data_IF_287964745973
#
_entry.id   IF_287964745973
#
_cell.length_a   1.000
_cell.length_b   1.000
_cell.length_c   1.000
_cell.angle_alpha   90.00
_cell.angle_beta   90.00
_cell.angle_gamma   90.00
#
_symmetry.space_group_name_H-M   'P 1'
#
loop_
_entity.id
_entity.type
_entity.pdbx_description
1 polymer ?
#
# COMPACT_ATOMS: atom_id res chain seq x y z
N UNK A 1 23.17 11.08 -56.64
CA UNK A 1 24.00 10.18 -56.55
C UNK A 1 23.31 9.24 -55.82
N UNK A 2 22.73 7.95 -56.29
CA UNK A 2 23.31 6.22 -56.70
C UNK A 2 24.32 6.46 -55.90
N UNK A 3 24.06 4.86 -55.67
CA UNK A 3 24.06 3.63 -56.22
C UNK A 3 23.48 2.48 -55.04
N UNK A 4 22.23 1.97 -54.70
CA UNK A 4 22.24 0.77 -55.24
C UNK A 4 23.51 -0.55 -55.26
N UNK A 5 22.63 -2.11 -54.27
CA UNK A 5 22.67 -2.90 -54.98
C UNK A 5 22.32 -3.98 -53.55
N UNK A 6 21.44 -4.55 -53.76
CA UNK A 6 20.64 -5.95 -54.75
C UNK A 6 21.60 -7.09 -54.25
N UNK A 7 20.65 -7.57 -53.37
CA UNK A 7 20.51 -9.41 -53.81
C UNK A 7 21.15 -10.78 -53.54
N UNK A 8 20.58 -11.38 -52.42
CA UNK A 8 20.42 -12.70 -53.30
C UNK A 8 19.86 -14.04 -52.34
N UNK A 9 18.81 -14.37 -52.74
CA UNK A 9 17.61 -15.10 -52.11
C UNK A 9 18.75 -16.58 -52.12
N UNK A 10 18.13 -17.45 -51.25
CA UNK A 10 18.07 -19.05 -51.51
C UNK A 10 17.14 -19.54 -50.28
N UNK A 11 16.47 -19.94 -51.25
CA UNK A 11 15.13 -21.49 -51.03
C UNK A 11 16.01 -22.63 -50.34
N UNK A 12 15.06 -22.96 -49.52
CA UNK A 12 15.08 -24.90 -49.01
C UNK A 12 14.06 -25.08 -48.28
N UNK A 13 12.97 -25.52 -48.74
CA UNK A 13 12.16 -26.55 -48.53
C UNK A 13 11.92 -27.48 -47.51
N UNK A 14 10.91 -27.13 -46.69
CA UNK A 14 9.61 -28.25 -46.89
C UNK A 14 10.19 -29.71 -46.21
N UNK A 15 9.70 -29.69 -45.04
CA UNK A 15 9.38 -31.55 -44.99
C UNK A 15 8.35 -31.70 -43.62
N UNK A 16 7.19 -32.17 -43.97
CA UNK A 16 5.64 -32.65 -43.32
C UNK A 16 6.36 -33.90 -43.30
N UNK A 17 5.80 -34.03 -41.48
CA UNK A 17 5.43 -35.27 -41.44
C UNK A 17 4.18 -35.43 -40.48
N UNK A 18 2.88 -36.12 -41.11
CA UNK A 18 1.73 -36.47 -40.70
C UNK A 18 1.61 -37.69 -39.56
N UNK A 19 0.63 -37.74 -38.65
CA UNK A 19 0.02 -38.94 -38.40
C UNK A 19 0.49 -39.77 -37.12
N UNK A 20 -0.03 -39.70 -35.95
CA UNK A 20 -1.65 -40.69 -36.16
C UNK A 20 -2.06 -40.77 -34.53
N UNK A 21 -3.45 -40.66 -34.76
CA UNK A 21 -4.25 -40.61 -34.03
C UNK A 21 -4.61 -42.01 -33.54
N UNK A 22 -4.86 -42.49 -32.68
CA UNK A 22 -5.75 -43.59 -31.43
C UNK A 22 -6.69 -43.04 -30.22
N UNK A 23 -7.83 -43.45 -30.83
CA UNK A 23 -9.50 -43.53 -30.65
C UNK A 23 -8.90 -44.71 -29.43
N UNK A 24 -9.48 -44.94 -27.78
CA UNK A 24 -10.30 -46.25 -27.62
C UNK A 24 -10.77 -45.70 -26.89
N UNK A 25 -12.24 -45.32 -26.38
CA UNK A 25 -13.08 -46.55 -26.24
C UNK A 25 -13.41 -46.31 -24.78
N UNK A 26 -14.99 -46.05 -25.14
CA UNK A 26 -15.60 -45.90 -24.17
C UNK A 26 -16.69 -46.88 -23.22
N UNK A 27 -16.62 -47.56 -22.20
CA UNK A 27 -17.35 -48.48 -21.20
C UNK A 27 -17.92 -48.44 -20.67
N UNK A 28 -19.14 -48.42 -20.13
CA UNK A 28 -20.31 -47.99 -19.11
C UNK A 28 -20.67 -49.26 -18.44
N UNK A 29 -21.00 -48.94 -17.36
CA UNK A 29 -21.61 -49.93 -16.42
C UNK A 29 -20.66 -50.13 -15.23
N UNK A 30 -21.14 -49.87 -13.80
CA UNK A 30 -21.92 -50.94 -13.04
C UNK A 30 -22.39 -50.13 -11.50
N UNK A 31 -23.31 -50.18 -11.12
CA UNK A 31 -24.37 -49.69 -10.37
C UNK A 31 -24.22 -50.28 -9.03
N UNK A 32 -24.32 -49.89 -8.15
CA UNK A 32 -24.97 -50.14 -6.46
C UNK A 32 -23.73 -50.55 -5.25
N UNK A 33 -23.81 -49.97 -4.63
CA UNK A 33 -24.01 -49.90 -3.23
C UNK A 33 -23.74 -48.92 -2.29
N UNK A 34 -24.75 -48.59 -1.45
CA UNK A 34 -25.44 -47.90 -0.41
C UNK A 34 -24.48 -48.41 0.98
N UNK A 35 -23.63 -47.94 1.82
CA UNK A 35 -24.15 -47.63 3.27
C UNK A 35 -23.11 -46.56 4.16
N UNK A 36 -23.93 -45.45 4.38
CA UNK A 36 -23.77 -45.12 6.01
C UNK A 36 -22.23 -45.44 6.70
N UNK A 37 -22.14 -43.86 7.13
CA UNK A 37 -21.33 -43.85 8.12
C UNK A 37 -20.88 -42.15 8.38
N UNK A 38 -21.82 -41.85 9.14
CA UNK A 38 -20.44 -40.36 9.60
C UNK A 38 -21.03 -39.11 9.43
N UNK A 39 -22.03 -38.31 9.63
CA UNK A 39 -22.07 -36.82 9.76
C UNK A 39 -21.50 -36.33 11.02
N UNK A 40 -20.66 -35.97 10.90
CA UNK A 40 -19.73 -34.82 11.76
C UNK A 40 -19.56 -33.56 10.88
N UNK A 41 -20.93 -32.89 11.99
CA UNK A 41 -21.54 -31.61 11.30
C UNK A 41 -19.99 -30.59 12.23
N UNK A 42 -19.28 -30.00 11.19
CA UNK A 42 -18.54 -29.18 11.79
C UNK A 42 -19.48 -27.99 12.09
N UNK A 43 -19.85 -27.97 13.35
CA UNK A 43 -20.15 -26.05 13.49
C UNK A 43 -19.81 -25.20 12.71
N UNK A 44 -20.30 -24.26 11.87
CA UNK A 44 -20.14 -23.51 11.16
C UNK A 44 -20.92 -21.88 12.65
N UNK A 45 -20.68 -22.14 13.29
CA UNK A 45 -20.52 -21.21 14.36
C UNK A 45 -19.91 -20.34 15.48
N UNK A 46 -18.75 -19.91 14.59
CA UNK A 46 -17.41 -19.25 15.41
C UNK A 46 -16.90 -18.04 14.89
N UNK A 47 -17.56 -17.64 13.30
CA UNK A 47 -16.73 -16.80 12.57
C UNK A 47 -18.31 -15.52 12.67
N UNK A 48 -18.89 -15.28 13.88
CA UNK A 48 -20.28 -14.50 14.19
C UNK A 48 -19.15 -13.01 14.50
N UNK A 49 -19.12 -11.97 13.66
CA UNK A 49 -19.29 -10.35 14.48
C UNK A 49 -17.91 -9.80 14.79
N UNK A 50 -17.20 -9.84 14.38
CA UNK A 50 -16.87 -8.25 15.32
C UNK A 50 -16.86 -6.95 13.62
N UNK A 51 -18.24 -6.88 14.31
CA UNK A 51 -18.56 -5.45 13.36
C UNK A 51 -17.96 -4.84 14.74
N UNK A 52 -16.92 -4.21 14.02
CA UNK A 52 -16.36 -3.13 15.14
C UNK A 52 -16.26 -2.01 14.79
N UNK A 53 -17.02 -1.08 14.89
CA UNK A 53 -17.23 0.05 14.49
C UNK A 53 -15.80 1.29 15.07
N UNK A 54 -15.47 2.00 13.95
CA UNK A 54 -14.10 2.63 14.04
C UNK A 54 -14.03 3.45 15.53
N UNK A 55 -15.22 4.01 15.79
CA UNK A 55 -15.52 4.73 17.11
C UNK A 55 -15.36 3.49 18.63
N UNK A 56 -15.38 2.51 17.90
CA UNK A 56 -14.88 2.14 19.46
C UNK A 56 -13.72 1.38 19.98
N UNK A 57 -12.83 1.54 19.09
CA UNK A 57 -11.38 1.49 18.76
C UNK A 57 -10.51 2.53 19.68
N UNK A 58 -11.39 3.81 19.41
CA UNK A 58 -10.92 5.14 20.13
C UNK A 58 -11.61 5.05 21.78
N UNK A 59 -12.89 4.45 21.96
CA UNK A 59 -13.26 4.47 23.50
C UNK A 59 -12.18 3.87 24.55
N UNK A 60 -11.87 2.72 23.53
CA UNK A 60 -11.28 2.01 24.80
C UNK A 60 -9.81 2.32 25.50
N UNK A 61 -9.03 3.53 24.87
CA UNK A 61 -8.11 3.78 25.49
C UNK A 61 -8.54 5.09 26.64
N UNK A 62 -9.90 5.68 26.39
CA UNK A 62 -10.27 6.90 27.03
C UNK A 62 -11.09 6.51 27.78
N UNK A 63 -12.09 5.33 28.41
CA UNK A 63 -12.42 4.96 29.17
C UNK A 63 -11.42 4.23 30.63
N UNK A 64 -10.34 3.33 30.11
CA UNK A 64 -9.42 2.99 31.66
C UNK A 64 -9.52 4.00 32.54
N UNK A 65 -9.31 5.27 32.47
CA UNK A 65 -9.49 6.26 33.24
C UNK A 65 -10.33 6.99 34.55
N UNK A 66 -11.38 6.13 34.53
CA UNK A 66 -12.16 7.05 34.87
C UNK A 66 -13.06 6.37 36.21
N UNK A 67 -12.72 4.98 36.47
CA UNK A 67 -13.59 4.37 37.85
C UNK A 67 -12.77 3.14 38.40
N UNK A 68 -11.60 3.42 38.84
CA UNK A 68 -11.89 2.56 40.48
C UNK A 68 -11.29 3.00 41.52
N UNK A 69 -11.61 2.62 42.35
CA UNK A 69 -11.02 3.12 44.28
C UNK A 69 -9.92 2.06 44.13
N UNK A 70 -8.81 2.87 44.91
CA UNK A 70 -7.85 1.79 45.25
C UNK A 70 -7.61 0.72 46.03
N UNK A 71 -7.38 -0.37 44.88
CA UNK A 71 -6.80 -1.68 45.58
C UNK A 71 -5.57 -2.29 45.30
N UNK A 72 -5.06 -2.31 46.11
CA UNK A 72 -3.24 -2.99 46.44
C UNK A 72 -2.92 -4.14 45.61
N UNK A 73 -3.53 -4.55 44.08
CA UNK A 73 -2.64 -5.32 43.01
C UNK A 73 -1.88 -4.71 42.58
N UNK A 74 -0.82 -5.14 42.08
CA UNK A 74 0.18 -4.60 41.39
C UNK A 74 -0.15 -4.94 39.85
N UNK A 75 -0.89 -3.99 39.09
CA UNK A 75 -1.34 -4.05 38.00
C UNK A 75 -0.15 -3.97 36.97
N UNK A 76 -0.23 -5.00 36.41
CA UNK A 76 0.95 -5.40 35.48
C UNK A 76 0.34 -4.31 33.87
N UNK A 77 0.58 -3.42 34.22
CA UNK A 77 -0.12 -2.45 32.96
C UNK A 77 1.43 -2.27 32.56
N UNK A 78 2.04 -2.64 31.07
CA UNK A 78 2.78 -2.66 30.45
C UNK A 78 3.08 -1.22 30.66
N UNK A 79 4.22 -0.60 30.67
CA UNK A 79 4.05 1.48 30.72
C UNK A 79 3.78 1.23 29.09
N UNK A 80 2.91 2.34 29.16
CA UNK A 80 2.80 3.12 27.91
C UNK A 80 4.08 3.81 27.63
N UNK A 81 4.30 3.43 26.25
CA UNK A 81 5.53 4.09 25.94
C UNK A 81 5.62 5.45 25.94
N UNK A 82 6.40 5.91 27.49
CA UNK A 82 6.86 6.95 27.21
C UNK A 82 7.58 7.44 26.40
N UNK A 83 7.70 8.66 25.31
CA UNK A 83 8.10 9.02 24.33
C UNK A 83 9.84 9.60 25.27
N UNK A 84 10.48 8.60 24.50
CA UNK A 84 11.79 8.60 25.39
C UNK A 84 12.43 9.69 25.15
N UNK A 85 12.81 10.44 26.27
CA UNK A 85 13.58 11.56 25.73
C UNK A 85 14.92 11.58 24.51
N UNK A 86 15.04 12.76 23.74
CA UNK A 86 15.38 12.44 22.25
C UNK A 86 16.99 11.93 22.47
N UNK A 87 17.09 11.26 23.56
CA UNK A 87 18.72 10.37 23.34
C UNK A 87 18.67 9.24 22.88
N UNK A 88 19.44 8.27 21.83
CA UNK A 88 19.45 7.51 21.28
C UNK A 88 19.50 6.32 22.33
N UNK A 89 19.19 5.80 22.67
CA UNK A 89 19.23 4.68 23.48
C UNK A 89 18.75 2.56 23.24
N UNK A 90 18.73 2.04 24.24
CA UNK A 90 18.34 0.41 23.75
C UNK A 90 17.58 0.26 25.27
N UNK A 91 15.82 0.29 24.86
CA UNK A 91 15.39 -0.40 25.95
C UNK A 91 14.92 -1.65 25.52
N UNK A 92 14.95 -2.07 26.95
CA UNK A 92 14.87 -3.21 27.01
C UNK A 92 13.30 -4.35 27.57
N UNK A 93 12.55 -4.93 26.49
CA UNK A 93 11.05 -4.96 26.80
C UNK A 93 11.07 -6.68 26.82
N UNK A 94 9.79 -6.96 26.68
CA UNK A 94 9.43 -8.21 26.85
C UNK A 94 9.36 -8.93 28.14
N UNK A 95 9.07 -10.35 28.01
CA UNK A 95 9.21 -10.83 29.58
C UNK A 95 10.72 -11.10 30.00
N UNK A 96 11.04 -10.47 30.99
CA UNK A 96 12.21 -10.48 31.76
C UNK A 96 12.95 -10.03 31.14
N UNK A 97 11.99 -8.81 30.33
CA UNK A 97 13.49 -7.25 29.75
C UNK A 97 14.56 -7.98 28.92
N UNK A 98 14.08 -9.00 28.15
CA UNK A 98 15.21 -9.55 27.47
C UNK A 98 15.44 -9.05 25.49
N UNK A 99 14.07 -8.52 25.36
CA UNK A 99 14.10 -7.96 24.30
C UNK A 99 14.77 -6.48 24.02
N UNK A 100 15.66 -6.48 23.65
CA UNK A 100 16.10 -5.20 23.09
C UNK A 100 15.70 -4.24 22.02
N UNK A 101 14.87 -3.09 22.44
CA UNK A 101 14.18 -2.17 21.25
C UNK A 101 15.56 -0.97 21.32
N UNK A 102 15.46 -0.74 19.86
CA UNK A 102 16.50 0.53 19.78
C UNK A 102 15.30 1.65 19.75
N UNK A 103 15.67 3.09 19.83
CA UNK A 103 14.80 4.31 19.82
C UNK A 103 15.33 5.31 19.22
N UNK A 104 14.65 5.56 17.75
CA UNK A 104 15.05 6.45 16.74
C UNK A 104 15.28 8.20 17.37
N UNK A 105 16.47 8.46 16.92
CA UNK A 105 16.03 10.65 17.35
C UNK A 105 16.72 11.40 16.44
N UNK A 106 15.54 11.88 16.26
CA UNK A 106 15.93 13.26 15.32
C UNK A 106 17.36 13.49 15.78
N UNK A 107 17.85 14.22 16.61
CA UNK A 107 19.19 14.61 16.97
C UNK A 107 20.28 13.72 16.44
N UNK A 108 20.38 12.70 16.35
CA UNK A 108 21.42 11.73 16.00
C UNK A 108 21.39 12.07 14.23
N UNK A 109 20.26 12.43 13.46
CA UNK A 109 20.50 13.03 12.01
C UNK A 109 20.82 13.61 11.76
N UNK A 110 20.75 14.99 12.76
CA UNK A 110 21.37 16.30 12.64
C UNK A 110 22.46 16.30 13.04
N UNK A 111 22.86 15.50 13.86
CA UNK A 111 24.20 15.76 13.99
C UNK A 111 24.91 14.63 14.78
N UNK A 112 26.52 14.64 14.90
CA UNK A 112 26.91 12.89 15.10
C UNK A 112 26.90 13.15 16.57
N UNK A 113 26.20 11.99 16.50
CA UNK A 113 26.09 11.11 18.18
C UNK A 113 27.12 10.11 18.43
N UNK A 114 28.31 10.57 19.06
CA UNK A 114 29.14 9.24 19.73
C UNK A 114 28.44 8.06 20.44
N UNK A 115 27.00 8.02 21.36
CA UNK A 115 26.35 7.50 22.20
C UNK A 115 26.14 5.96 21.01
N UNK A 116 25.03 6.42 20.23
CA UNK A 116 24.85 5.88 19.22
C UNK A 116 25.65 4.91 17.92
N UNK A 117 27.36 5.82 17.97
CA UNK A 117 28.28 4.82 17.66
C UNK A 117 28.77 3.95 18.16
N UNK A 118 28.68 4.07 19.71
CA UNK A 118 29.08 3.23 20.68
C UNK A 118 28.19 2.10 20.87
N UNK A 119 26.99 2.25 20.73
CA UNK A 119 25.89 1.69 20.90
C UNK A 119 25.88 0.43 20.07
N UNK A 120 25.76 0.95 18.70
CA UNK A 120 26.21 0.23 17.60
C UNK A 120 27.07 -0.95 17.35
N UNK A 121 28.42 -0.01 17.51
CA UNK A 121 29.81 -1.18 17.96
C UNK A 121 29.40 -2.18 19.45
N UNK A 122 28.58 -2.00 20.22
CA UNK A 122 28.94 -2.64 21.22
C UNK A 122 27.62 -4.15 20.84
N UNK A 123 26.38 -3.32 19.99
CA UNK A 123 25.03 -4.65 19.45
C UNK A 123 25.81 -5.06 18.42
N UNK A 124 26.80 -4.81 17.84
CA UNK A 124 27.42 -5.14 16.12
C UNK A 124 25.66 -4.75 15.50
N UNK A 125 25.25 -3.58 15.59
CA UNK A 125 24.40 -3.44 15.01
C UNK A 125 24.60 -3.49 13.36
N UNK A 126 24.06 -3.39 12.69
CA UNK A 126 24.44 -3.64 11.12
C UNK A 126 22.66 -3.80 10.04
N UNK A 127 23.11 -3.32 9.22
CA UNK A 127 21.39 -3.15 8.26
C UNK A 127 22.43 -3.79 6.56
N UNK A 128 21.57 -4.48 6.00
CA UNK A 128 21.68 -4.42 4.45
C UNK A 128 20.70 -3.93 3.61
N UNK A 129 21.22 -3.18 2.42
CA UNK A 129 20.28 -2.52 1.45
C UNK A 129 20.43 -3.83 0.24
N UNK A 130 19.12 -3.93 -0.33
CA UNK A 130 19.35 -5.49 -1.44
C UNK A 130 18.13 -4.49 -2.40
N UNK A 131 18.48 -4.68 -3.85
CA UNK A 131 18.09 -4.07 -4.67
C UNK A 131 16.94 -2.34 -4.54
N UNK A 132 18.16 -1.80 -4.11
CA UNK A 132 17.70 -0.75 -3.89
C UNK A 132 18.59 0.33 -3.17
N UNK A 133 18.84 1.68 -3.69
CA UNK A 133 19.87 2.59 -3.11
C UNK A 133 19.17 3.62 -2.69
N UNK A 134 19.36 4.03 -1.40
CA UNK A 134 18.83 4.97 -0.71
C UNK A 134 19.96 5.61 0.38
N UNK A 135 19.96 6.82 0.01
CA UNK A 135 20.86 7.58 0.65
C UNK A 135 20.31 8.17 1.89
N UNK A 136 19.04 8.31 1.97
CA UNK A 136 17.76 8.55 3.44
C UNK A 136 17.74 7.59 4.14
N UNK A 137 17.68 6.22 3.77
CA UNK A 137 17.80 5.20 4.83
C UNK A 137 19.35 4.72 5.30
N UNK A 138 20.13 5.04 4.19
CA UNK A 138 21.74 4.62 4.84
C UNK A 138 22.24 5.90 5.73
N UNK A 139 21.27 6.96 5.89
CA UNK A 139 22.20 8.15 6.49
C UNK A 139 21.33 8.37 8.31
N UNK A 140 19.96 7.50 7.82
CA UNK A 140 19.86 7.12 9.31
C UNK A 140 20.16 6.53 10.11
N UNK A 141 20.32 5.11 9.61
CA UNK A 141 20.98 4.04 10.17
C UNK A 141 22.14 4.04 10.47
N UNK A 142 23.03 4.98 9.50
CA UNK A 142 24.02 4.99 9.72
C UNK A 142 24.49 6.11 11.29
N UNK A 143 23.37 6.83 11.03
CA UNK A 143 23.55 7.99 12.31
C UNK A 143 23.11 7.71 13.64
N UNK A 144 22.48 6.38 13.25
CA UNK A 144 22.12 5.64 15.24
C UNK A 144 23.28 4.06 14.78
N UNK A 145 24.16 4.41 14.32
CA UNK A 145 25.14 3.41 15.04
C UNK A 145 24.91 2.01 13.93
N UNK A 146 24.36 1.66 12.99
CA UNK A 146 24.08 0.73 12.14
C UNK A 146 25.11 0.80 11.53
N UNK A 147 25.94 -0.70 11.24
CA UNK A 147 27.31 -0.48 10.11
C UNK A 147 26.36 -1.35 8.77
N UNK A 148 26.69 -0.80 7.44
CA UNK A 148 26.32 -1.77 6.32
C UNK A 148 27.14 -2.86 6.25
N UNK A 149 26.41 -3.90 5.69
CA UNK A 149 27.32 -5.27 5.59
C UNK A 149 26.96 -5.64 4.57
N UNK A 150 28.52 -6.03 3.95
CA UNK A 150 28.90 -6.41 2.94
C UNK A 150 28.83 -7.84 2.39
N UNK A 151 28.80 -8.64 3.74
CA UNK A 151 28.52 -9.98 3.62
C UNK A 151 27.30 -10.67 2.98
N UNK A 152 27.43 -11.24 2.49
CA UNK A 152 26.04 -12.18 2.03
C UNK A 152 25.09 -13.24 2.59
N UNK A 153 25.90 -13.67 3.84
CA UNK A 153 25.27 -14.56 4.93
C UNK A 153 25.22 -14.07 5.99
N UNK A 154 23.74 -13.96 6.12
CA UNK A 154 22.86 -13.83 7.52
C UNK A 154 23.19 -13.01 8.60
N UNK A 155 24.62 -12.44 8.31
CA UNK A 155 25.15 -11.30 9.60
C UNK A 155 24.52 -9.88 9.20
N UNK A 156 23.19 -9.18 9.55
CA UNK A 156 22.47 -8.07 9.84
C UNK A 156 21.62 -8.49 10.55
N UNK A 157 20.82 -7.24 10.96
CA UNK A 157 19.94 -6.95 12.27
C UNK A 157 18.53 -6.38 10.78
N UNK A 158 19.21 -5.84 10.32
CA UNK A 158 17.98 -4.98 9.41
C UNK A 158 18.43 -5.43 8.23
N UNK A 159 16.93 -6.15 6.97
CA UNK A 159 17.63 -5.90 5.40
C UNK A 159 16.29 -5.33 5.24
N UNK A 160 16.96 -4.05 4.09
CA UNK A 160 15.72 -3.04 3.89
C UNK A 160 15.73 -3.62 2.40
N UNK A 161 14.77 -3.81 1.64
CA UNK A 161 15.01 -4.89 0.08
C UNK A 161 13.75 -3.54 -0.55
N UNK A 162 14.24 -3.48 -1.81
CA UNK A 162 13.11 -2.89 -2.79
C UNK A 162 12.51 -4.05 -3.49
N UNK A 163 12.43 -5.10 -3.28
CA UNK A 163 11.39 -5.69 -3.49
C UNK A 163 10.99 -7.18 -2.80
N UNK A 164 9.95 -8.09 -3.09
CA UNK A 164 9.77 -9.18 -2.16
C UNK A 164 10.53 -10.33 -1.99
N UNK A 165 9.85 -10.62 -0.67
CA UNK A 165 11.33 -11.76 -0.81
C UNK A 165 10.47 -12.81 -1.21
N UNK A 166 12.00 -14.07 -1.88
CA UNK A 166 11.71 -15.91 -1.91
C UNK A 166 11.34 -16.51 -0.32
N UNK A 167 10.36 -17.56 -0.90
CA UNK A 167 10.03 -18.01 0.27
C UNK A 167 11.70 -18.73 1.01
N UNK A 168 12.33 -18.64 0.23
CA UNK A 168 13.32 -19.57 0.54
C UNK A 168 14.44 -17.79 1.70
N UNK A 169 14.28 -16.88 1.69
CA UNK A 169 14.87 -16.08 2.42
C UNK A 169 14.03 -16.11 3.74
N UNK A 170 12.94 -16.35 4.02
CA UNK A 170 12.01 -16.33 5.01
C UNK A 170 12.56 -17.19 5.62
N UNK A 171 12.69 -18.72 5.28
CA UNK A 171 13.31 -19.43 6.29
C UNK A 171 14.15 -19.48 6.93
N UNK A 172 15.05 -19.07 6.57
CA UNK A 172 16.62 -18.63 7.20
C UNK A 172 16.39 -17.32 8.22
N UNK A 173 15.52 -16.90 8.11
CA UNK A 173 15.60 -15.68 9.28
C UNK A 173 15.46 -15.98 11.01
N UNK A 174 16.91 -15.91 11.31
CA UNK A 174 17.09 -15.51 12.83
C UNK A 174 16.14 -14.63 13.47
N UNK A 175 15.97 -14.86 15.25
CA UNK A 175 14.83 -14.07 15.78
C UNK A 175 15.12 -12.61 15.54
N UNK A 176 16.52 -12.29 15.65
CA UNK A 176 17.25 -10.97 15.52
C UNK A 176 17.38 -10.34 14.35
N UNK A 177 16.68 -10.79 12.98
CA UNK A 177 16.68 -10.32 11.48
C UNK A 177 15.03 -9.89 11.86
N UNK A 178 14.96 -8.22 11.16
CA UNK A 178 13.94 -7.43 10.97
C UNK A 178 13.90 -6.73 9.33
N UNK A 179 13.18 -7.23 8.71
CA UNK A 179 12.41 -7.39 7.06
C UNK A 179 11.49 -6.05 7.04
N UNK A 180 11.76 -4.91 5.86
CA UNK A 180 10.67 -4.17 5.43
C UNK A 180 9.89 -4.64 4.71
N UNK A 181 9.45 -5.94 4.20
CA UNK A 181 8.30 -6.47 3.57
C UNK A 181 7.61 -7.65 4.33
N UNK A 182 6.05 -8.20 3.85
CA UNK A 182 5.40 -8.97 4.52
C UNK A 182 5.46 -9.91 2.94
N UNK A 183 4.93 -11.14 2.99
CA UNK A 183 5.35 -12.15 1.93
C UNK A 183 4.07 -11.56 1.65
N UNK A 184 3.68 -11.63 -0.03
CA UNK A 184 2.55 -11.42 -0.62
C UNK A 184 2.08 -9.87 -0.56
N UNK A 185 2.95 -8.63 0.17
CA UNK A 185 2.44 -7.38 0.23
C UNK A 185 2.06 -7.09 -1.10
N UNK A 186 2.12 -7.60 -2.26
CA UNK A 186 1.77 -7.01 -3.49
C UNK A 186 0.21 -7.02 -4.04
N UNK A 187 -0.56 -8.16 -2.79
CA UNK A 187 -2.25 -7.64 -3.00
C UNK A 187 -2.58 -6.42 -2.56
N UNK A 188 -1.61 -5.67 -2.12
CA UNK A 188 -2.29 -4.29 -1.66
C UNK A 188 -1.34 -3.06 -2.24
N UNK A 189 -0.33 -3.32 -2.86
CA UNK A 189 0.36 -2.49 -3.35
C UNK A 189 0.20 -2.79 -5.70
N UNK A 190 -0.78 -3.81 -6.07
CA UNK A 190 -0.53 -3.91 -6.64
C UNK A 190 -1.80 -3.35 -7.52
N UNK A 191 -2.02 -2.48 -8.61
CA UNK A 191 -3.90 -1.74 -8.57
C UNK A 191 -4.48 -2.69 -8.61
N UNK A 192 -3.95 -3.83 -9.54
CA UNK A 192 -5.20 -4.88 -10.04
C UNK A 192 -5.52 -6.24 -8.79
N UNK A 193 -4.68 -5.92 -8.05
CA UNK A 193 -4.70 -7.12 -6.73
C UNK A 193 -5.73 -5.95 -5.41
N UNK A 194 -5.39 -5.01 -5.43
CA UNK A 194 -5.92 -4.59 -4.57
C UNK A 194 -7.49 -4.15 -5.09
N UNK A 195 -8.08 -3.98 -6.39
CA UNK A 195 -9.25 -3.95 -6.79
C UNK A 195 -9.91 -4.89 -6.51
N UNK A 196 -9.16 -6.29 -6.90
CA UNK A 196 -9.75 -7.69 -6.72
C UNK A 196 -9.91 -7.68 -5.28
N UNK A 197 -8.97 -7.31 -4.35
CA UNK A 197 -9.89 -7.92 -3.40
C UNK A 197 -10.25 -7.18 -2.23
N UNK A 198 -10.47 -5.86 -3.10
CA UNK A 198 -11.55 -4.39 -2.74
C UNK A 198 -13.23 -5.44 -2.93
N UNK A 199 -13.02 -5.89 -4.60
CA UNK A 199 -14.05 -6.22 -4.99
C UNK A 199 -14.88 -7.45 -4.14
N UNK A 200 -14.34 -8.40 -3.62
CA UNK A 200 -14.30 -9.33 -3.23
C UNK A 200 -14.57 -8.97 -1.72
N UNK A 201 -14.00 -8.05 -1.15
CA UNK A 201 -14.76 -7.79 0.27
C UNK A 201 -16.30 -7.18 0.07
N UNK A 202 -16.65 -6.15 -1.15
CA UNK A 202 -17.65 -5.52 -1.40
C UNK A 202 -18.79 -6.78 -1.75
N UNK A 203 -18.64 -7.81 -2.36
CA UNK A 203 -19.11 -9.08 -2.32
C UNK A 203 -19.73 -9.47 -1.22
N UNK A 204 -18.98 -10.12 -0.34
CA UNK A 204 -18.72 -10.55 1.25
C UNK A 204 -19.12 -9.92 2.24
N UNK A 205 -19.00 -8.38 2.16
CA UNK A 205 -19.61 -7.17 3.40
C UNK A 205 -20.92 -6.57 2.86
N UNK A 206 -20.81 -6.46 1.27
CA UNK A 206 -21.76 -5.05 1.03
C UNK A 206 -20.97 -3.93 0.80
N UNK A 207 -21.84 -3.42 -0.98
CA UNK A 207 -20.68 -2.30 -1.31
C UNK A 207 -20.57 -1.07 -0.15
N UNK A 208 -21.55 -0.90 0.26
CA UNK A 208 -21.20 0.14 1.36
C UNK A 208 -20.66 -0.06 2.36
N UNK A 209 -20.28 -0.85 2.89
CA UNK A 209 -19.43 -1.16 3.74
C UNK A 209 -17.43 -0.81 2.91
N UNK A 210 -17.24 -1.48 1.73
CA UNK A 210 -16.40 -1.21 0.93
C UNK A 210 -16.02 -0.01 -0.09
N UNK A 211 -16.77 0.76 -0.05
CA UNK A 211 -16.49 1.81 -1.14
C UNK A 211 -15.59 2.75 -1.06
N UNK A 212 -14.55 2.09 -0.97
CA UNK A 212 -13.00 3.40 -0.71
C UNK A 212 -12.36 3.25 -1.91
N UNK A 213 -12.93 2.42 -3.20
CA UNK A 213 -12.31 2.67 -4.18
C UNK A 213 -13.16 2.89 -5.36
N UNK A 214 -13.44 3.87 -6.59
CA UNK A 214 -14.28 4.45 -7.09
C UNK A 214 -14.29 3.14 -8.29
N UNK A 215 -15.56 3.08 -8.91
CA UNK A 215 -15.68 1.93 -9.53
C UNK A 215 -14.37 1.59 -10.96
N UNK A 216 -14.06 -0.05 -10.91
CA UNK A 216 -12.97 0.02 -11.22
C UNK A 216 -13.01 -1.62 -12.15
N UNK A 217 -12.57 -1.85 -12.96
CA UNK A 217 -12.66 -2.86 -14.22
C UNK A 217 -10.80 -3.25 -14.08
N UNK A 218 -10.87 -4.54 -14.71
CA UNK A 218 -9.83 -5.22 -14.47
C UNK A 218 -9.38 -5.59 -16.32
N UNK A 219 -8.87 -5.12 -17.29
CA UNK A 219 -8.96 -5.47 -18.42
C UNK A 219 -7.93 -6.56 -19.04
N UNK A 220 -7.73 -7.65 -19.57
CA UNK A 220 -8.95 -7.38 -20.51
C UNK A 220 -10.02 -8.02 -19.74
N UNK A 221 -10.32 -8.87 -18.67
CA UNK A 221 -11.46 -9.64 -18.27
C UNK A 221 -12.24 -9.23 -17.97
N UNK A 222 -12.22 -7.83 -17.67
CA UNK A 222 -14.02 -7.02 -17.41
C UNK A 222 -14.39 -6.34 -18.45
N UNK A 223 -13.83 -6.10 -19.56
CA UNK A 223 -13.92 -5.42 -20.67
C UNK A 223 -15.99 -5.29 -20.95
N UNK A 224 -16.63 -6.76 -20.68
CA UNK A 224 -18.01 -6.21 -21.00
C UNK A 224 -18.08 -5.27 -20.03
N UNK A 225 -18.23 -5.74 -18.60
CA UNK A 225 -18.84 -4.80 -17.23
C UNK A 225 -18.30 -3.27 -17.21
N UNK A 226 -17.32 -2.60 -18.05
CA UNK A 226 -16.91 -1.19 -18.01
C UNK A 226 -17.78 -0.48 -19.61
N UNK A 227 -18.03 -1.78 -20.13
CA UNK A 227 -18.65 -1.29 -21.60
C UNK A 227 -20.27 -0.92 -21.12
N UNK A 228 -20.85 -2.28 -19.64
CA UNK A 228 -22.56 -2.07 -19.44
C UNK A 228 -22.21 -0.84 -18.67
N UNK A 229 -21.27 -0.70 -17.84
CA UNK A 229 -21.17 0.79 -17.11
C UNK A 229 -20.83 1.76 -17.41
N UNK A 230 -20.46 2.31 -19.10
CA UNK A 230 -19.98 2.99 -19.39
C UNK A 230 -21.46 3.92 -20.11
N UNK A 231 -22.39 2.89 -20.72
CA UNK A 231 -23.19 2.43 -21.68
C UNK A 231 -24.38 3.76 -20.41
N UNK A 232 -24.14 3.14 -19.33
CA UNK A 232 -25.02 3.86 -18.14
C UNK A 232 -24.97 5.16 -17.72
N UNK A 233 -23.81 5.27 -17.25
CA UNK A 233 -22.99 6.44 -16.77
C UNK A 233 -22.78 7.69 -17.88
N UNK A 234 -22.19 7.33 -19.20
CA UNK A 234 -21.59 8.33 -19.85
C UNK A 234 -20.16 8.97 -19.41
N UNK A 235 -19.85 8.54 -18.32
CA UNK A 235 -18.76 9.40 -17.53
C UNK A 235 -17.32 9.49 -17.87
N UNK A 236 -16.29 10.07 -18.07
CA UNK A 236 -14.93 9.81 -18.24
C UNK A 236 -14.63 8.42 -17.33
N UNK A 237 -12.97 7.94 -17.65
CA UNK A 237 -12.61 6.70 -17.13
C UNK A 237 -11.06 6.85 -17.21
N UNK A 238 -10.40 6.47 -16.30
CA UNK A 238 -8.82 6.66 -16.35
C UNK A 238 -8.35 5.32 -16.17
N UNK A 239 -7.23 5.31 -17.01
CA UNK A 239 -6.78 4.08 -17.65
C UNK A 239 -5.30 4.25 -16.71
N UNK A 240 -5.06 3.09 -16.17
CA UNK A 240 -3.75 2.63 -15.29
C UNK A 240 -2.93 1.75 -15.66
N UNK A 241 -1.89 1.74 -16.02
CA UNK A 241 -0.84 0.33 -16.16
C UNK A 241 -0.94 -0.62 -15.15
N UNK A 242 -0.78 -1.70 -14.95
CA UNK A 242 -0.90 -2.39 -13.43
C UNK A 242 0.42 -2.53 -12.43
N UNK A 243 1.61 -2.46 -13.51
CA UNK A 243 2.74 -2.30 -12.90
C UNK A 243 3.65 -1.05 -13.14
N UNK A 244 2.56 0.13 -12.96
CA UNK A 244 3.66 0.99 -13.66
C UNK A 244 3.33 2.49 -12.17
N UNK A 245 4.28 3.79 -12.07
CA UNK A 245 4.22 3.95 -11.41
C UNK A 245 4.57 5.46 -11.57
N UNK A 246 4.36 7.08 -10.58
CA UNK A 246 4.42 7.96 -10.77
C UNK A 246 3.87 8.25 -11.76
N UNK A 247 2.76 7.74 -12.23
CA UNK A 247 1.90 8.69 -13.17
C UNK A 247 2.33 8.44 -14.86
N UNK A 248 3.13 7.18 -14.75
CA UNK A 248 3.74 6.95 -16.04
C UNK A 248 2.45 6.21 -16.85
N UNK A 249 2.08 6.04 -17.87
CA UNK A 249 0.99 5.39 -18.67
C UNK A 249 -0.23 5.88 -18.40
N UNK A 250 -0.32 6.46 -17.62
CA UNK A 250 -1.96 6.76 -16.96
C UNK A 250 -2.28 7.95 -17.92
N UNK A 251 -3.49 7.68 -18.63
CA UNK A 251 -4.33 8.79 -19.14
C UNK A 251 -5.85 8.50 -19.06
N UNK A 252 -6.70 9.21 -19.33
CA UNK A 252 -8.02 9.44 -19.40
C UNK A 252 -8.94 9.32 -20.83
N UNK A 253 -9.63 8.85 -20.68
CA UNK A 253 -10.79 8.21 -22.04
C UNK A 253 -12.05 8.82 -21.59
N UNK A 254 -12.47 9.25 -22.94
CA UNK A 254 -14.21 9.27 -23.15
C UNK A 254 -15.20 8.31 -23.65
N UNK A 255 -14.55 7.15 -24.17
CA UNK A 255 -15.06 5.83 -24.64
C UNK A 255 -14.29 4.93 -24.43
N UNK A 256 -14.72 3.40 -23.95
CA UNK A 256 -13.91 2.45 -23.64
C UNK A 256 -12.88 2.03 -24.81
N UNK A 257 -13.60 2.33 -26.40
CA UNK A 257 -12.85 1.69 -27.61
C UNK A 257 -11.58 2.56 -27.64
N UNK A 258 -10.85 3.54 -26.78
CA UNK A 258 -9.94 4.41 -26.63
C UNK A 258 -8.84 3.35 -26.10
N UNK A 259 -9.25 2.41 -25.64
CA UNK A 259 -8.30 1.48 -24.69
C UNK A 259 -7.34 0.62 -25.85
N UNK A 260 -5.92 0.58 -25.16
CA UNK A 260 -5.45 -0.31 -25.89
C UNK A 260 -5.47 -2.14 -25.94
N UNK A 261 -5.76 -2.74 -26.61
CA UNK A 261 -6.12 -4.07 -26.01
C UNK A 261 -5.10 -4.75 -25.63
N UNK A 262 -3.70 -4.51 -25.99
CA UNK A 262 -2.39 -5.28 -26.02
C UNK A 262 -2.06 -5.50 -24.97
N UNK A 263 -2.28 -4.70 -23.40
CA UNK A 263 -1.32 -4.63 -22.12
C UNK A 263 -2.74 -5.04 -21.19
N UNK A 264 -2.79 -5.79 -20.27
CA UNK A 264 -3.66 -5.37 -19.19
C UNK A 264 -3.15 -4.15 -18.45
N UNK A 265 -4.36 -3.88 -18.27
CA UNK A 265 -4.69 -2.50 -17.21
C UNK A 265 -6.19 -2.61 -16.16
N UNK A 266 -5.90 -1.86 -15.17
CA UNK A 266 -6.80 -1.20 -14.37
C UNK A 266 -7.44 -0.18 -14.95
N UNK A 267 -9.26 -0.07 -15.13
CA UNK A 267 -9.54 1.07 -15.71
C UNK A 267 -10.64 1.48 -14.34
N UNK A 268 -10.82 2.56 -13.95
CA UNK A 268 -11.29 3.09 -13.13
C UNK A 268 -12.20 4.26 -13.13
N UNK A 269 -13.57 4.52 -12.82
CA UNK A 269 -14.47 5.85 -13.24
C UNK A 269 -13.46 6.54 -12.44
N UNK A 270 -13.47 8.27 -13.65
CA UNK A 270 -12.43 8.77 -13.08
C UNK A 270 -13.91 10.23 -11.92
N UNK A 271 -12.97 10.60 -11.15
CA UNK A 271 -13.54 11.30 -9.94
C UNK A 271 -13.98 12.92 -10.44
N UNK A 272 -14.62 13.08 -11.35
CA UNK A 272 -14.84 14.17 -12.47
C UNK A 272 -15.34 15.62 -11.29
N UNK A 273 -15.88 15.40 -9.90
CA UNK A 273 -15.58 16.51 -8.95
C UNK A 273 -15.09 16.36 -7.97
N UNK A 274 -13.83 16.31 -8.25
CA UNK A 274 -12.86 16.13 -6.88
C UNK A 274 -12.69 17.65 -5.98
N UNK A 275 -12.53 17.83 -4.59
CA UNK A 275 -12.87 19.10 -4.09
C UNK A 275 -11.44 19.83 -4.66
N UNK A 276 -11.70 20.72 -4.55
CA UNK A 276 -10.73 21.99 -5.33
C UNK A 276 -10.02 23.04 -3.96
N UNK A 277 -9.03 22.94 -4.18
CA UNK A 277 -8.44 24.31 -3.29
C UNK A 277 -7.90 25.69 -4.71
N UNK A 278 -8.30 26.54 -4.56
CA UNK A 278 -8.11 27.58 -5.59
C UNK A 278 -8.19 27.46 -6.74
N UNK A 279 -9.34 26.16 -7.08
CA UNK A 279 -9.10 25.58 -8.55
C UNK A 279 -8.34 24.25 -9.16
N UNK A 280 -7.73 24.59 -8.16
CA UNK A 280 -6.62 23.15 -8.37
C UNK A 280 -7.04 21.97 -7.97
N UNK A 281 -6.86 20.86 -8.82
CA UNK A 281 -7.14 19.28 -8.12
C UNK A 281 -5.64 18.94 -7.43
N UNK A 282 -5.91 18.27 -6.13
CA UNK A 282 -5.07 17.85 -5.11
C UNK A 282 -5.37 16.22 -5.03
N UNK A 283 -3.88 15.68 -4.44
CA UNK A 283 -4.39 14.56 -3.39
C UNK A 283 -3.81 14.94 -2.52
N UNK A 284 -3.91 13.70 -1.63
CA UNK A 284 -3.05 13.52 -0.36
C UNK A 284 -2.10 12.06 -0.17
N UNK A 285 -1.14 12.08 -0.13
CA UNK A 285 -0.33 11.14 0.53
C UNK A 285 -0.09 10.90 2.07
N UNK A 286 -0.47 9.69 2.71
CA UNK A 286 -0.26 9.41 3.80
C UNK A 286 0.24 8.54 4.39
N UNK A 287 1.29 7.90 5.13
CA UNK A 287 2.01 7.02 5.27
C UNK A 287 1.19 6.10 6.02
N UNK A 288 1.47 4.89 6.47
CA UNK A 288 0.87 3.65 7.41
C UNK A 288 2.11 2.55 7.29
N UNK A 289 2.40 2.68 8.76
CA UNK A 289 3.38 1.55 9.04
C UNK A 289 2.51 0.23 9.22
N UNK A 290 2.91 -1.06 9.09
CA UNK A 290 2.49 -2.45 9.83
C UNK A 290 3.72 -3.09 10.11
N UNK A 291 3.11 -3.58 11.37
CA UNK A 291 3.98 -4.03 12.00
C UNK A 291 3.66 -5.79 12.68
N UNK A 292 2.34 -5.99 12.13
CA UNK A 292 1.60 -7.43 12.28
C UNK A 292 0.65 -7.30 12.18
N UNK A 293 0.36 -8.77 11.09
CA UNK A 293 -0.90 -8.77 10.67
C UNK A 293 -1.87 -9.73 11.29
N UNK A 294 -1.31 -10.28 12.16
CA UNK A 294 -1.94 -11.11 13.28
C UNK A 294 -1.95 -11.14 15.08
N UNK A 295 -1.88 -10.08 15.53
CA UNK A 295 -3.19 -9.29 15.08
C UNK A 295 -2.88 -8.22 14.66
N UNK A 296 -3.95 -8.11 13.59
CA UNK A 296 -3.31 -6.28 12.55
C UNK A 296 -3.15 -4.95 13.47
N UNK A 297 -1.76 -4.67 13.62
CA UNK A 297 -0.87 -3.32 14.21
C UNK A 297 -0.97 -2.39 13.12
N UNK A 298 -1.37 -1.43 12.91
CA UNK A 298 -1.31 -0.32 12.22
C UNK A 298 -1.10 0.93 12.55
N UNK A 299 -0.21 1.85 12.26
CA UNK A 299 0.32 2.77 12.59
C UNK A 299 0.43 4.13 11.25
N UNK A 300 -0.35 4.74 11.60
CA UNK A 300 -0.84 6.04 10.68
C UNK A 300 -0.30 7.43 11.22
N UNK A 301 0.86 7.67 10.17
CA UNK A 301 1.77 8.83 10.31
C UNK A 301 0.80 10.23 10.41
N UNK A 302 0.98 11.04 11.39
CA UNK A 302 0.34 12.34 11.58
C UNK A 302 0.34 12.91 10.33
N UNK A 303 1.36 13.19 9.67
CA UNK A 303 1.65 14.03 8.61
C UNK A 303 1.64 13.49 7.40
N UNK A 304 1.58 14.27 6.15
CA UNK A 304 1.33 13.95 5.17
C UNK A 304 2.22 14.88 3.61
N UNK A 305 1.71 14.77 2.66
CA UNK A 305 1.58 15.37 1.69
C UNK A 305 0.84 15.75 0.88
N UNK A 306 0.17 17.13 0.35
CA UNK A 306 -0.66 17.42 -0.37
C UNK A 306 0.00 17.81 -1.71
N UNK A 307 -0.03 17.10 -2.83
CA UNK A 307 0.15 17.28 -4.30
C UNK A 307 -0.73 18.25 -5.09
N UNK A 308 -0.50 19.26 -5.60
CA UNK A 308 -1.50 19.98 -6.36
C UNK A 308 -0.93 19.66 -8.31
N UNK A 309 -1.89 19.30 -8.93
CA UNK A 309 -1.90 19.60 -10.13
C UNK A 309 -1.47 21.10 -10.29
N UNK A 310 -0.40 21.53 -11.73
CA UNK A 310 -0.42 22.76 -12.05
C UNK A 310 -1.05 23.43 -13.10
N UNK A 311 -1.90 22.95 -12.93
CA UNK A 311 -3.08 23.55 -14.07
C UNK A 311 -4.62 23.41 -13.87
N UNK A 312 -4.83 24.65 -13.30
CA UNK A 312 -6.63 24.96 -13.23
C UNK A 312 -7.62 23.95 -13.42
N UNK A 313 -8.21 23.11 -12.68
CA UNK A 313 -8.75 22.14 -13.12
C UNK A 313 -10.42 22.31 -13.57
N UNK A 314 -10.85 22.07 -14.81
CA UNK A 314 -11.62 22.27 -15.99
C UNK A 314 -12.53 21.18 -15.97
N UNK A 315 -13.94 20.99 -15.39
CA UNK A 315 -14.71 19.26 -15.59
C UNK A 315 -15.04 19.58 -17.26
N UNK A 316 -15.49 18.00 -17.41
CA UNK A 316 -15.71 17.45 -19.02
C UNK A 316 -14.68 17.06 -19.44
N UNK A 317 -15.21 16.53 -21.02
CA UNK A 317 -14.29 16.15 -21.83
C UNK A 317 -13.11 16.49 -23.02
N UNK A 318 -13.33 17.80 -22.59
CA UNK A 318 -12.64 18.65 -23.63
C UNK A 318 -10.71 18.71 -23.46
N UNK A 319 -10.84 18.79 -22.55
CA UNK A 319 -9.70 18.39 -21.33
C UNK A 319 -8.59 17.48 -20.92
N UNK A 320 -9.31 16.00 -21.05
CA UNK A 320 -8.82 14.76 -20.80
C UNK A 320 -7.41 14.62 -21.05
N UNK A 321 -6.67 15.12 -22.15
CA UNK A 321 -5.48 14.98 -22.59
C UNK A 321 -4.51 15.88 -20.93
N UNK A 322 -4.57 16.54 -20.60
CA UNK A 322 -4.06 17.59 -20.38
C UNK A 322 -3.78 17.02 -18.76
N UNK A 323 -2.30 16.14 -19.15
CA UNK A 323 -1.96 15.36 -17.77
C UNK A 323 -1.85 15.99 -16.33
N UNK A 324 -1.32 17.12 -16.78
CA UNK A 324 -1.09 18.69 -15.38
C UNK A 324 -2.16 18.72 -14.72
N UNK A 325 -3.17 18.75 -15.48
CA UNK A 325 -4.56 19.17 -14.60
C UNK A 325 -5.41 17.84 -14.62
N UNK A 326 -5.45 16.56 -14.83
CA UNK A 326 -5.88 15.82 -13.88
C UNK A 326 -5.09 14.32 -12.84
N UNK A 327 -3.61 14.75 -13.35
CA UNK A 327 -2.44 14.21 -12.74
C UNK A 327 -2.04 14.86 -11.59
N UNK A 328 -1.53 14.55 -10.03
CA UNK A 328 -1.02 15.30 -8.93
C UNK A 328 0.58 14.77 -9.31
N UNK A 329 0.46 13.39 -9.44
CA UNK A 329 2.23 13.46 -9.18
C UNK A 329 3.00 13.86 -9.53
N UNK A 330 4.26 14.06 -8.88
CA UNK A 330 5.16 15.04 -8.74
C UNK A 330 5.95 14.97 -10.43
N UNK A 331 6.24 13.89 -10.46
CA UNK A 331 6.77 13.39 -11.88
C UNK A 331 5.97 13.55 -12.99
N UNK A 332 5.19 13.95 -13.34
CA UNK A 332 4.32 14.58 -13.81
C UNK A 332 4.59 16.58 -14.37
N UNK A 333 4.16 16.70 -13.10
CA UNK A 333 3.85 17.98 -13.26
C UNK A 333 5.10 19.10 -12.50
N UNK A 334 6.26 18.52 -12.28
CA UNK A 334 7.59 19.22 -12.45
C UNK A 334 8.12 19.40 -13.66
N UNK A 335 6.97 18.86 -14.37
CA UNK A 335 7.84 18.89 -15.96
C UNK A 335 7.28 20.46 -16.60
N UNK A 336 6.08 20.81 -16.27
CA UNK A 336 5.65 21.97 -16.55
C UNK A 336 6.07 22.90 -16.26
N UNK A 337 6.48 24.11 -17.02
CA UNK A 337 6.86 25.62 -16.46
C UNK A 337 5.94 25.95 -14.99
N UNK A 338 4.71 25.76 -14.90
CA UNK A 338 4.30 26.59 -13.83
C UNK A 338 4.54 25.95 -12.61
N UNK A 339 5.27 24.82 -12.60
CA UNK A 339 5.48 24.11 -11.18
C UNK A 339 6.21 24.92 -10.36
N UNK A 340 5.55 25.53 -9.08
CA UNK A 340 6.32 26.23 -8.36
C UNK A 340 7.04 24.75 -7.12
N UNK A 341 8.20 25.44 -7.14
CA UNK A 341 8.86 24.83 -5.87
C UNK A 341 8.85 25.95 -4.42
N UNK A 342 8.89 25.00 -3.58
CA UNK A 342 9.05 25.27 -2.41
C UNK A 342 10.22 25.15 -1.67
N UNK A 343 11.63 25.66 -1.44
CA UNK A 343 12.73 26.11 -1.39
C UNK A 343 12.70 26.19 0.37
N UNK A 344 12.06 26.25 1.16
CA UNK A 344 12.07 27.01 2.62
C UNK A 344 11.08 25.90 3.13
N UNK A 345 12.16 25.15 4.02
CA UNK A 345 11.43 23.85 4.76
C UNK A 345 10.27 24.38 6.17
N UNK A 346 10.79 25.60 6.37
CA UNK A 346 9.52 26.29 7.63
C UNK A 346 8.06 26.74 7.08
N UNK A 347 8.18 26.81 5.44
CA UNK A 347 6.87 27.24 5.14
C UNK A 347 6.18 26.14 4.22
N UNK A 348 5.02 25.82 4.99
CA UNK A 348 4.68 24.16 4.48
C UNK A 348 3.23 24.51 3.54
N UNK A 349 2.55 25.73 2.90
CA UNK A 349 1.48 25.75 2.43
C UNK A 349 1.76 26.92 1.49
N UNK A 350 3.52 26.57 0.33
CA UNK A 350 3.21 27.22 -0.61
C UNK A 350 3.99 25.93 -1.58
N UNK A 351 3.35 26.59 -3.16
CA UNK A 351 4.06 26.10 -4.09
C UNK A 351 2.76 25.03 -4.50
N UNK A 352 3.41 23.93 -5.19
CA UNK A 352 2.55 22.48 -5.99
C UNK A 352 2.70 21.44 -4.47
N UNK A 353 3.26 21.59 -3.27
CA UNK A 353 3.47 20.56 -2.70
C UNK A 353 3.02 21.27 -0.86
N UNK A 354 2.09 20.79 -0.48
CA UNK A 354 1.66 21.34 1.07
C UNK A 354 2.28 20.26 2.04
N UNK A 355 2.19 20.41 3.32
CA UNK A 355 2.17 19.47 4.07
C UNK A 355 0.70 18.99 4.38
N UNK A 356 -0.01 18.12 5.06
CA UNK A 356 -0.90 17.61 5.65
C UNK A 356 -1.39 18.62 6.45
N UNK A 357 -0.56 19.21 7.56
CA UNK A 357 -0.96 19.80 8.67
C UNK A 357 -1.13 21.14 7.80
N UNK A 358 -0.90 21.78 7.12
CA UNK A 358 -0.76 22.90 6.36
C UNK A 358 -2.35 22.97 5.43
N UNK A 359 -3.01 21.39 5.29
CA UNK A 359 -4.02 21.66 4.16
C UNK A 359 -5.03 21.38 5.18
N UNK A 360 -4.96 21.18 6.55
CA UNK A 360 -5.51 20.59 7.90
C UNK A 360 -6.47 22.12 8.25
N UNK A 361 -5.60 22.60 8.54
CA UNK A 361 -5.21 24.14 9.40
C UNK A 361 -6.17 24.73 8.03
N UNK A 362 -5.69 24.68 6.71
CA UNK A 362 -6.65 25.64 5.82
C UNK A 362 -8.20 25.00 5.85
N UNK A 363 -8.53 24.29 5.76
CA UNK A 363 -9.83 23.47 5.70
C UNK A 363 -10.75 23.55 6.87
N UNK A 364 -9.94 23.57 8.27
CA UNK A 364 -10.30 24.54 9.47
C UNK A 364 -10.77 25.77 9.46
N UNK A 365 -9.87 26.93 8.71
CA UNK A 365 -10.94 27.95 9.02
C UNK A 365 -11.65 28.48 7.65
N UNK A 366 -11.52 27.42 6.80
CA UNK A 366 -12.98 27.54 5.88
C UNK A 366 -14.27 26.97 6.72
N UNK A 367 -14.09 26.77 8.03
CA UNK A 367 -15.21 26.19 8.67
C UNK A 367 -15.67 23.94 8.01
N UNK A 368 -14.43 23.40 7.54
CA UNK A 368 -14.94 22.29 7.26
C UNK A 368 -14.40 21.42 8.31
N UNK A 369 -15.47 20.34 8.41
CA UNK A 369 -15.24 19.14 9.18
C UNK A 369 -14.07 18.51 8.90
N UNK A 370 -12.91 18.74 8.99
CA UNK A 370 -11.77 18.13 9.24
C UNK A 370 -11.70 16.87 9.74
N UNK A 371 -12.17 16.89 11.21
CA UNK A 371 -11.51 15.36 12.43
C UNK A 371 -12.84 14.19 11.38
N UNK A 372 -14.09 14.81 11.50
CA UNK A 372 -14.77 13.77 10.10
C UNK A 372 -14.23 13.59 8.69
N UNK A 373 -13.52 13.93 7.82
CA UNK A 373 -12.71 13.95 7.23
C UNK A 373 -11.22 13.01 7.22
N UNK A 374 -10.69 13.31 8.40
CA UNK A 374 -9.62 12.47 8.97
C UNK A 374 -10.01 11.16 9.23
N UNK A 375 -11.33 10.64 10.16
CA UNK A 375 -11.44 9.55 10.57
C UNK A 375 -12.40 8.62 9.20
N UNK A 376 -12.46 9.27 8.36
CA UNK A 376 -12.68 8.81 6.99
C UNK A 376 -11.58 8.57 6.15
N UNK A 377 -10.50 9.12 5.72
CA UNK A 377 -9.50 8.64 5.32
C UNK A 377 -8.82 7.68 5.92
N UNK A 378 -8.70 7.53 7.51
CA UNK A 378 -8.36 6.00 8.33
C UNK A 378 -9.26 4.78 8.44
N UNK A 379 -10.37 5.20 8.03
CA UNK A 379 -11.65 4.21 7.04
C UNK A 379 -11.01 3.82 5.99
N UNK A 380 -10.60 4.74 4.96
CA UNK A 380 -9.77 3.83 4.15
C UNK A 380 -8.75 2.72 3.97
N UNK A 381 -7.75 3.62 4.56
CA UNK A 381 -6.84 2.89 5.00
C UNK A 381 -6.82 1.67 5.86
N UNK A 382 -7.54 1.68 6.95
CA UNK A 382 -8.01 0.31 7.43
C UNK A 382 -8.69 -0.71 6.70
N UNK A 383 -9.74 -0.43 5.63
CA UNK A 383 -10.62 -1.03 4.97
C UNK A 383 -9.26 -1.56 3.73
N UNK A 384 -8.38 -0.78 3.68
CA UNK A 384 -7.36 -1.41 2.32
C UNK A 384 -6.84 -2.49 2.79
N UNK A 385 -6.27 -2.56 4.46
CA UNK A 385 -5.70 -3.81 4.91
C UNK A 385 -6.63 -4.74 5.29
N UNK A 386 -7.78 -4.76 5.78
CA UNK A 386 -8.90 -5.37 6.05
C UNK A 386 -8.96 -6.31 4.61
N UNK A 387 -9.01 -5.75 3.41
CA UNK A 387 -9.46 -6.33 2.39
C UNK A 387 -8.55 -7.39 1.50
N UNK A 388 -6.94 -7.10 2.05
CA UNK A 388 -5.84 -7.89 1.62
C UNK A 388 -5.41 -9.20 3.01
N UNK A 389 -6.26 -9.25 4.39
CA UNK A 389 -5.30 -9.66 5.77
C UNK A 389 -5.65 -10.93 5.27
N UNK A 390 -6.41 -12.02 4.59
CA UNK A 390 -6.87 -13.50 4.45
C UNK A 390 -6.05 -13.73 3.79
N UNK A 391 -5.60 -13.17 2.11
CA UNK A 391 -3.96 -13.71 1.62
C UNK A 391 -2.92 -13.68 2.24
N UNK A 392 -2.33 -12.23 2.55
CA UNK A 392 -1.49 -12.21 3.40
C UNK A 392 -1.07 -13.26 4.38
N UNK A 393 -2.13 -13.23 5.49
CA UNK A 393 -1.96 -14.15 6.47
C UNK A 393 -1.71 -15.62 6.08
N UNK A 394 -2.48 -16.34 4.81
CA UNK A 394 -2.16 -17.29 4.64
C UNK A 394 -0.89 -17.89 4.30
N UNK A 395 -0.16 -17.10 3.81
CA UNK A 395 1.10 -16.66 3.51
C UNK A 395 2.01 -16.35 4.23
N UNK A 396 1.52 -15.88 5.44
CA UNK A 396 2.38 -15.46 6.71
C UNK A 396 2.43 -16.65 7.44
N UNK A 397 1.20 -17.39 7.73
CA UNK A 397 1.24 -18.60 8.51
C UNK A 397 2.14 -20.00 8.31
N UNK A 398 2.51 -19.65 6.89
CA UNK A 398 3.38 -20.91 6.30
C UNK A 398 4.90 -20.37 6.83
N UNK A 399 5.37 -19.26 7.76
CA UNK A 399 6.49 -19.11 7.85
C UNK A 399 6.55 -17.81 9.19
N UNK A 400 6.49 -18.76 9.90
CA UNK A 400 6.19 -18.63 11.71
C UNK A 400 7.34 -16.87 12.15
N UNK A 401 8.48 -17.44 11.72
CA UNK A 401 9.06 -15.92 11.23
C UNK A 401 8.61 -14.57 11.04
N UNK A 402 7.66 -14.51 10.18
CA UNK A 402 7.28 -13.40 9.60
C UNK A 402 6.81 -12.36 10.65
N UNK A 403 5.83 -12.98 11.41
CA UNK A 403 4.51 -12.23 12.63
C UNK A 403 5.50 -11.62 13.17
N UNK A 404 6.83 -12.22 13.68
CA UNK A 404 7.31 -10.92 14.26
C UNK A 404 9.01 -10.29 14.11
N UNK A 405 8.94 -10.36 12.53
CA UNK A 405 10.19 -10.17 11.92
C UNK A 405 9.56 -9.34 10.51
N UNK A 406 8.98 -9.03 10.42
CA UNK A 406 8.51 -8.04 9.30
C UNK A 406 7.47 -7.13 9.71
N UNK A 407 7.86 -6.28 8.75
CA UNK A 407 7.26 -4.93 9.30
C UNK A 407 7.15 -4.03 7.46
N UNK A 408 6.18 -3.12 7.40
CA UNK A 408 5.74 -2.67 6.11
C UNK A 408 5.78 -1.37 6.70
N UNK A 409 6.56 -0.47 5.45
CA UNK A 409 5.90 0.97 5.28
C UNK A 409 5.32 1.46 4.01
N UNK A 410 3.98 1.88 4.11
CA UNK A 410 2.76 2.16 2.81
C UNK A 410 2.51 3.35 2.66
N UNK A 411 2.37 4.01 1.26
CA UNK A 411 1.67 5.57 0.71
C UNK A 411 0.81 5.17 0.17
N UNK A 412 -0.32 5.60 0.99
CA UNK A 412 -1.62 5.93 0.51
C UNK A 412 -2.06 7.18 -0.13
N UNK A 413 -2.46 6.69 -1.53
CA UNK A 413 -2.59 8.22 -2.53
C UNK A 413 -4.21 8.42 -2.75
N UNK A 414 -4.57 9.52 -2.06
CA UNK A 414 -6.12 9.60 -1.31
C UNK A 414 -6.82 11.15 -1.99
N UNK A 415 -8.06 11.34 -2.94
CA UNK A 415 -8.51 12.12 -3.06
C UNK A 415 -9.92 12.71 -2.36
N UNK A 416 -9.90 13.40 -2.43
CA UNK A 416 -11.22 14.00 -1.50
C UNK A 416 -11.81 14.58 -2.61
N UNK A 417 -13.57 14.18 -2.67
CA UNK A 417 -14.35 14.65 -3.47
C UNK A 417 -15.14 15.70 -2.92
N UNK A 418 -16.07 16.71 -3.87
CA UNK A 418 -16.91 17.95 -3.46
C UNK A 418 -17.72 17.84 -2.07
N UNK A 419 -17.89 16.29 -2.06
CA UNK A 419 -19.11 16.01 -0.50
C UNK A 419 -18.11 15.51 0.46
N UNK A 420 -16.59 15.76 0.60
CA UNK A 420 -15.94 15.43 1.40
C UNK A 420 -15.50 14.16 1.91
N UNK A 421 -15.77 13.24 0.55
CA UNK A 421 -15.53 11.97 0.64
C UNK A 421 -14.41 11.42 0.27
N UNK A 422 -13.34 11.17 0.93
CA UNK A 422 -12.02 10.28 0.33
C UNK A 422 -12.18 8.63 -0.37
N UNK A 423 -11.45 9.19 -1.67
CA UNK A 423 -11.36 7.83 -2.64
C UNK A 423 -10.11 7.24 -2.48
N UNK A 424 -9.32 6.07 -2.49
CA UNK A 424 -8.28 5.45 -2.87
C UNK A 424 -8.15 5.32 -3.84
N UNK A 425 -6.49 6.18 -4.68
CA UNK A 425 -6.45 5.49 -5.46
C UNK A 425 -5.47 4.85 -6.33
N UNK A 426 -4.15 4.82 -4.96
CA UNK A 426 -3.11 4.00 -5.24
C UNK A 426 -2.87 3.81 -3.69
#
# INVERSE_FOLDING_TARGET
MCETSNCSSNNGSVESINSDCATVGCDQNKRDDARTLGRDICDEKSVAAASIKSSDFIKHETNFRKNHPSDHRKSWVLPLFHVPTNEPGVMWTGNFRRTPVMTFSQSCILGKCDAAEKLGRCYNMSYRLVRMESKLIRNILSAHGFQESANHLGKFNLLWTGGHLRPTQLRILSDFHKINHFPRSYEITRKDRLAKNVHRMQRLKGLHQFDILPPSFILPEEFQELCSAYAQDKVPYIVKPMASSRGRGIFLISHPEEIPCDEPVVVSRYISNPFLLDGFKFDVRIYAAVTSYDPLVLYIYEEGLVRFATVRYQPGFKHLRSQCMHLTNYSVNKKNFEFVHNDDANVEDYGNKWSLGALLRYLRSEGADVTGLMLRIEDVIVKSFLSVLSPILATCNLFPACQSKCFELYGFDIIVDDNFRPWLLE
#
